data_IF_248163408814
#
_entry.id   IF_248163408814
#
_cell.length_a   1.000
_cell.length_b   1.000
_cell.length_c   1.000
_cell.angle_alpha   90.00
_cell.angle_beta   90.00
_cell.angle_gamma   90.00
#
_symmetry.space_group_name_H-M   'P 1'
#
loop_
_entity.id
_entity.type
_entity.pdbx_description
1 polymer ?
#
# COMPACT_ATOMS: atom_id res chain seq x y z
N UNK A 1 28.48 33.38 -59.10
CA UNK A 1 29.80 33.28 -59.05
C UNK A 1 30.66 33.95 -58.85
N UNK A 2 31.52 34.40 -58.04
CA UNK A 2 32.41 33.50 -57.21
C UNK A 2 32.01 33.92 -55.91
N UNK A 3 32.21 33.09 -54.70
CA UNK A 3 32.94 31.73 -54.74
C UNK A 3 34.13 32.03 -53.39
N UNK A 4 34.19 30.95 -52.79
CA UNK A 4 35.17 30.71 -51.75
C UNK A 4 34.89 31.11 -49.88
N UNK A 5 35.25 30.52 -48.69
CA UNK A 5 35.55 29.55 -47.99
C UNK A 5 36.13 29.75 -46.81
N UNK A 6 35.88 28.64 -45.87
CA UNK A 6 36.68 28.14 -44.80
C UNK A 6 36.50 28.70 -43.20
N UNK A 7 35.72 27.76 -42.68
CA UNK A 7 36.40 27.33 -40.98
C UNK A 7 36.66 28.14 -40.37
N UNK A 8 35.95 28.53 -39.19
CA UNK A 8 36.57 27.81 -38.11
C UNK A 8 35.89 27.62 -36.19
N UNK A 9 35.68 26.64 -35.73
CA UNK A 9 34.82 26.89 -34.76
C UNK A 9 35.37 27.52 -33.44
N UNK A 10 34.41 27.60 -32.42
CA UNK A 10 34.72 28.15 -31.02
C UNK A 10 34.00 27.05 -30.25
N UNK A 11 34.36 26.16 -29.50
CA UNK A 11 33.73 25.23 -28.45
C UNK A 11 33.98 26.74 -27.40
N UNK A 12 32.64 26.70 -26.43
CA UNK A 12 32.49 27.32 -25.49
C UNK A 12 32.16 26.53 -24.23
N UNK A 13 33.19 26.41 -23.36
CA UNK A 13 34.11 25.63 -22.48
C UNK A 13 33.21 26.61 -21.15
N UNK A 14 32.06 26.04 -20.92
CA UNK A 14 31.18 26.37 -19.70
C UNK A 14 32.61 25.38 -18.61
N UNK A 15 32.72 26.00 -17.80
CA UNK A 15 33.31 25.96 -16.09
C UNK A 15 31.83 26.20 -15.43
N UNK A 16 31.81 24.57 -14.95
CA UNK A 16 30.62 24.74 -13.67
C UNK A 16 31.71 24.52 -12.46
N UNK A 17 31.76 25.68 -11.66
CA UNK A 17 32.40 25.80 -10.26
C UNK A 17 31.25 25.17 -9.38
N UNK A 18 31.21 23.86 -9.24
CA UNK A 18 30.73 23.14 -8.21
C UNK A 18 31.57 23.14 -7.09
N UNK A 19 30.83 23.56 -5.31
CA UNK A 19 31.03 23.64 -4.29
C UNK A 19 31.21 21.75 -4.00
N UNK A 20 32.38 21.48 -2.89
CA UNK A 20 32.41 20.11 -2.96
C UNK A 20 31.26 19.68 -1.68
N UNK A 21 30.25 18.57 -1.81
CA UNK A 21 29.55 17.91 -0.64
C UNK A 21 30.21 17.53 0.10
N UNK A 22 30.36 17.94 1.73
CA UNK A 22 30.77 18.01 2.74
C UNK A 22 29.93 16.31 3.55
N UNK A 23 30.72 15.44 3.41
CA UNK A 23 30.40 14.29 4.12
C UNK A 23 30.70 14.63 5.68
N UNK A 24 29.39 14.36 6.07
CA UNK A 24 29.15 14.44 7.84
C UNK A 24 29.40 13.14 8.35
N UNK A 25 31.16 12.76 8.75
CA UNK A 25 31.73 11.68 9.67
C UNK A 25 31.11 11.93 11.18
N UNK A 26 29.66 11.39 11.44
CA UNK A 26 29.32 10.84 12.56
C UNK A 26 30.72 10.00 13.38
N UNK A 27 31.03 11.14 14.52
CA UNK A 27 31.76 10.37 15.59
C UNK A 27 30.88 9.07 16.59
N UNK A 28 32.07 8.19 17.46
CA UNK A 28 31.82 7.14 18.12
C UNK A 28 30.87 7.04 18.85
N UNK A 29 30.23 8.20 19.26
CA UNK A 29 29.17 8.20 20.85
C UNK A 29 27.76 8.51 20.26
N UNK A 30 27.12 8.53 18.88
CA UNK A 30 26.08 8.53 18.77
C UNK A 30 25.48 7.17 18.40
N UNK A 31 25.38 6.82 19.49
CA UNK A 31 24.47 5.07 18.73
C UNK A 31 24.25 4.24 20.13
N UNK A 32 22.78 4.92 20.24
CA UNK A 32 22.04 3.86 21.24
C UNK A 32 20.64 3.95 20.51
N UNK A 33 20.25 2.63 20.38
CA UNK A 33 18.75 1.78 20.06
C UNK A 33 17.55 3.10 19.41
N UNK A 34 16.82 2.41 18.48
CA UNK A 34 16.17 1.31 18.59
C UNK A 34 15.55 0.91 17.14
N UNK A 35 15.90 -0.36 17.32
CA UNK A 35 15.49 -1.42 15.93
C UNK A 35 14.29 -1.95 15.97
N UNK A 36 13.47 -1.72 15.04
CA UNK A 36 12.20 -2.50 15.33
C UNK A 36 11.92 -2.91 13.92
N UNK A 37 12.57 -3.61 13.42
CA UNK A 37 12.40 -4.46 11.89
C UNK A 37 11.22 -4.63 11.49
N UNK A 38 11.56 -4.43 9.72
CA UNK A 38 10.72 -4.50 8.67
C UNK A 38 10.09 -5.32 8.66
N UNK A 39 8.56 -5.45 7.86
CA UNK A 39 7.90 -6.00 7.67
C UNK A 39 8.11 -6.72 6.04
N UNK A 40 8.30 -7.68 6.10
CA UNK A 40 8.52 -8.38 4.55
C UNK A 40 7.42 -8.40 3.79
N UNK A 41 7.21 -7.53 3.06
CA UNK A 41 6.35 -8.01 2.06
C UNK A 41 6.42 -9.25 1.03
N UNK A 42 5.48 -10.19 1.68
CA UNK A 42 5.00 -11.42 1.12
C UNK A 42 3.71 -11.68 2.34
N UNK A 43 2.49 -11.70 1.52
CA UNK A 43 1.59 -12.47 1.92
C UNK A 43 0.74 -11.15 2.29
N UNK A 44 -0.13 -10.63 1.75
CA UNK A 44 -1.23 -9.86 1.79
C UNK A 44 -2.64 -10.17 2.40
N UNK A 45 -2.18 -10.72 3.64
CA UNK A 45 -3.41 -10.43 4.67
C UNK A 45 -2.57 -9.41 5.38
N UNK A 46 -3.86 -8.22 4.82
CA UNK A 46 -3.32 -6.92 5.26
C UNK A 46 -3.37 -6.80 7.10
N UNK A 47 -2.92 -7.19 7.96
CA UNK A 47 -3.13 -7.00 9.26
C UNK A 47 -3.50 -5.95 9.32
N UNK A 48 -4.19 -5.71 10.13
CA UNK A 48 -4.62 -4.39 10.44
C UNK A 48 -3.50 -4.12 11.75
N UNK A 49 -2.72 -2.86 11.88
CA UNK A 49 -2.12 -2.94 12.67
C UNK A 49 -2.90 -1.80 14.01
N UNK A 50 -2.92 -3.22 14.42
CA UNK A 50 -3.46 -2.29 16.02
C UNK A 50 -2.53 -1.98 16.77
N UNK A 51 -2.18 -0.35 16.58
CA UNK A 51 -0.83 0.09 17.40
C UNK A 51 -1.47 -0.25 18.60
N UNK A 52 -0.75 -0.79 19.58
CA UNK A 52 -1.18 -0.93 20.76
C UNK A 52 0.48 -0.19 21.28
N UNK A 53 -0.07 0.84 22.02
CA UNK A 53 0.92 1.50 22.94
C UNK A 53 1.23 0.67 23.85
N UNK A 54 2.06 0.20 24.39
CA UNK A 54 2.23 -1.49 25.45
C UNK A 54 2.10 -0.20 26.68
N UNK A 55 1.15 -0.44 27.30
CA UNK A 55 1.10 -0.89 28.92
C UNK A 55 0.24 -2.29 29.04
N UNK A 56 0.79 -3.32 29.40
CA UNK A 56 0.16 -4.45 29.37
C UNK A 56 -0.96 -4.67 30.19
N UNK A 57 -2.26 -5.51 29.34
CA UNK A 57 -3.56 -5.87 29.39
C UNK A 57 -4.27 -6.32 27.82
N UNK A 58 -5.41 -6.48 28.53
CA UNK A 58 -6.88 -6.87 27.74
C UNK A 58 -7.67 -5.70 27.24
N UNK A 59 -6.69 -4.43 27.29
CA UNK A 59 -7.44 -3.22 26.95
C UNK A 59 -7.82 -3.16 25.55
N UNK A 60 -8.83 -2.61 25.41
CA UNK A 60 -9.81 -1.73 24.21
C UNK A 60 -8.47 -0.49 23.52
N UNK A 61 -8.18 -0.96 22.23
CA UNK A 61 -7.47 -0.14 21.54
C UNK A 61 -8.21 1.24 21.54
N UNK A 62 -7.21 1.92 21.84
CA UNK A 62 -7.59 3.96 21.93
C UNK A 62 -7.98 4.86 20.24
N UNK A 63 -7.49 3.54 19.41
CA UNK A 63 -7.53 4.54 18.04
C UNK A 63 -8.20 2.56 17.05
N UNK A 64 -8.67 2.89 16.06
CA UNK A 64 -9.15 2.48 14.93
C UNK A 64 -8.34 3.29 13.65
N UNK A 65 -6.72 2.37 13.21
CA UNK A 65 -6.68 2.85 12.01
C UNK A 65 -7.05 1.94 10.63
N UNK A 66 -7.32 3.05 9.89
CA UNK A 66 -8.16 2.59 7.87
C UNK A 66 -7.33 3.01 7.27
N UNK A 67 -6.43 1.91 6.64
CA UNK A 67 -5.51 1.98 5.41
C UNK A 67 -6.29 2.42 4.20
N UNK A 68 -5.43 3.40 3.01
CA UNK A 68 -6.33 3.42 2.09
C UNK A 68 -6.25 2.12 0.96
N UNK A 69 -7.19 1.96 0.40
CA UNK A 69 -7.42 0.96 -0.72
C UNK A 69 -8.26 -0.35 0.33
N UNK A 70 -8.98 -0.39 1.31
CA UNK A 70 -9.88 -1.12 2.31
C UNK A 70 -10.80 -0.70 1.74
N UNK A 71 -11.90 -2.06 1.36
CA UNK A 71 -12.88 -2.50 0.51
C UNK A 71 -13.63 -2.04 1.88
N UNK A 72 -15.34 -1.57 1.88
CA UNK A 72 -15.99 -1.35 3.08
C UNK A 72 -16.51 -3.19 4.11
N UNK A 73 -16.82 -3.99 3.61
CA UNK A 73 -16.21 -4.98 4.13
C UNK A 73 -15.31 -5.16 5.13
N UNK A 74 -13.90 -4.95 4.85
CA UNK A 74 -12.93 -5.12 5.45
C UNK A 74 -12.73 -3.91 6.74
N UNK A 75 -13.46 -3.10 6.62
CA UNK A 75 -13.73 -1.91 7.37
C UNK A 75 -14.77 -2.51 8.62
N UNK A 76 -15.76 -2.94 7.98
CA UNK A 76 -16.62 -3.40 9.23
C UNK A 76 -15.90 -4.68 10.02
N UNK A 77 -15.24 -5.21 9.46
CA UNK A 77 -15.10 -6.34 10.43
C UNK A 77 -14.13 -5.65 11.34
N UNK A 78 -12.86 -4.38 10.66
CA UNK A 78 -12.28 -3.88 11.51
C UNK A 78 -12.65 -3.25 12.81
N UNK A 79 -13.74 -2.85 12.40
CA UNK A 79 -14.69 -2.37 13.44
C UNK A 79 -15.07 -3.27 14.60
N UNK A 80 -16.17 -3.97 13.80
CA UNK A 80 -16.33 -4.70 15.01
C UNK A 80 -14.86 -5.72 15.73
N UNK A 81 -13.86 -5.96 15.18
CA UNK A 81 -12.87 -6.45 15.98
C UNK A 81 -12.31 -5.17 16.79
N UNK A 82 -11.96 -4.35 16.35
CA UNK A 82 -12.24 -2.86 17.59
C UNK A 82 -12.63 -3.22 18.60
N UNK A 83 -13.63 -2.89 18.44
CA UNK A 83 -14.79 -2.78 19.57
C UNK A 83 -15.34 -4.44 20.68
N UNK A 84 -14.39 -5.06 20.11
CA UNK A 84 -15.08 -6.59 20.63
C UNK A 84 -16.12 -6.84 20.75
N UNK A 85 -16.86 -6.49 19.13
CA UNK A 85 -18.53 -6.73 18.50
C UNK A 85 -18.54 -8.51 17.80
N UNK A 86 -19.49 -8.78 17.76
CA UNK A 86 -19.94 -9.81 16.88
C UNK A 86 -19.91 -9.60 15.37
N UNK A 87 -18.94 -10.56 14.77
CA UNK A 87 -19.37 -10.13 13.04
C UNK A 87 -20.25 -9.56 12.43
N UNK A 88 -20.06 -8.73 12.02
CA UNK A 88 -21.25 -7.85 11.12
C UNK A 88 -22.24 -6.66 11.90
N UNK A 89 -22.16 -6.69 13.43
CA UNK A 89 -22.17 -5.60 13.71
C UNK A 89 -22.44 -4.18 13.03
N UNK A 90 -21.36 -4.01 12.46
CA UNK A 90 -20.91 -3.20 11.76
C UNK A 90 -21.47 -2.83 10.42
N UNK A 91 -21.88 -3.59 9.90
CA UNK A 91 -22.28 -3.45 8.45
C UNK A 91 -24.04 -3.68 9.21
N UNK A 92 -24.24 -4.48 9.76
CA UNK A 92 -25.86 -3.99 10.03
C UNK A 92 -26.08 -2.55 10.86
N UNK A 93 -24.80 -2.20 11.54
CA UNK A 93 -25.25 -0.51 11.94
C UNK A 93 -25.39 0.20 10.48
N UNK A 94 -25.18 0.48 9.48
CA UNK A 94 -25.21 1.17 8.36
C UNK A 94 -26.52 1.74 8.20
N UNK A 95 -27.67 1.15 8.49
CA UNK A 95 -29.01 1.43 8.37
C UNK A 95 -28.89 2.62 9.39
N UNK A 96 -28.69 3.10 10.45
CA UNK A 96 -28.82 3.19 11.92
C UNK A 96 -27.64 4.50 12.12
N UNK A 97 -26.41 4.01 10.80
CA UNK A 97 -25.11 5.51 10.67
C UNK A 97 -25.98 6.95 10.04
N UNK A 98 -26.64 6.95 9.71
CA UNK A 98 -27.48 7.51 8.50
C UNK A 98 -26.61 8.57 7.29
N UNK A 99 -25.94 7.82 7.24
CA UNK A 99 -24.48 8.58 6.39
C UNK A 99 -25.09 9.57 5.16
N UNK A 100 -24.10 10.49 5.11
CA UNK A 100 -24.39 11.51 4.17
C UNK A 100 -23.58 11.50 3.06
N UNK A 101 -24.23 10.36 2.22
CA UNK A 101 -23.54 9.71 0.98
C UNK A 101 -24.03 10.98 0.07
N UNK A 102 -23.40 10.96 -1.24
CA UNK A 102 -24.32 11.32 -2.26
C UNK A 102 -25.40 10.48 -2.97
N UNK A 103 -26.29 11.27 -3.65
CA UNK A 103 -27.32 10.54 -4.38
C UNK A 103 -26.96 8.78 -5.64
N UNK A 104 -26.08 9.49 -6.15
CA UNK A 104 -25.70 8.48 -6.74
C UNK A 104 -24.73 7.38 -6.43
N UNK A 105 -24.77 7.38 -4.98
CA UNK A 105 -24.07 6.61 -4.20
C UNK A 105 -25.33 5.20 -4.01
N UNK A 106 -26.25 5.58 -3.89
CA UNK A 106 -27.45 4.49 -3.74
C UNK A 106 -27.51 3.59 -2.52
N UNK A 107 -26.99 4.73 -1.78
CA UNK A 107 -27.11 4.08 0.02
C UNK A 107 -25.91 3.37 0.07
N UNK A 108 -24.80 2.71 -0.97
CA UNK A 108 -23.08 2.26 -0.78
C UNK A 108 -22.50 3.11 -0.57
N UNK A 109 -21.78 2.64 0.76
CA UNK A 109 -20.54 3.33 1.64
C UNK A 109 -19.44 3.08 0.79
N UNK A 110 -19.12 2.06 -0.26
CA UNK A 110 -17.69 1.93 -0.74
C UNK A 110 -17.46 3.01 -1.79
N UNK A 111 -16.27 3.53 -1.53
CA UNK A 111 -15.66 4.85 -1.55
C UNK A 111 -15.85 6.07 -0.29
N UNK A 112 -16.32 6.08 0.28
CA UNK A 112 -16.97 7.14 1.37
C UNK A 112 -16.67 6.56 2.64
N UNK A 113 -16.43 5.64 3.24
CA UNK A 113 -15.48 5.19 4.30
C UNK A 113 -14.03 5.41 4.62
N UNK A 114 -13.86 6.80 4.45
CA UNK A 114 -12.24 7.37 4.84
C UNK A 114 -11.32 6.47 5.19
N UNK A 115 -10.04 6.33 4.64
CA UNK A 115 -8.87 6.11 5.16
C UNK A 115 -8.00 7.05 6.20
N UNK A 116 -8.39 7.00 7.73
CA UNK A 116 -7.37 7.60 8.59
C UNK A 116 -7.83 6.91 10.04
N UNK A 117 -7.06 7.63 10.90
CA UNK A 117 -7.08 6.99 12.44
C UNK A 117 -7.96 7.68 13.08
N UNK A 118 -9.12 6.91 13.94
CA UNK A 118 -10.23 7.31 14.39
C UNK A 118 -9.65 6.98 15.51
N UNK A 119 -10.27 7.63 16.87
CA UNK A 119 -10.00 7.81 18.24
C UNK A 119 -11.31 6.63 18.87
N UNK A 120 -11.20 6.20 19.23
CA UNK A 120 -11.93 5.01 20.40
C UNK A 120 -12.03 5.41 21.78
N UNK A 121 -13.23 5.83 21.95
CA UNK A 121 -13.60 5.88 23.49
C UNK A 121 -14.57 4.99 24.14
N UNK A 122 -14.86 4.91 25.33
CA UNK A 122 -15.61 3.54 26.20
C UNK A 122 -16.71 3.24 25.32
N UNK A 123 -17.81 4.32 24.77
CA UNK A 123 -18.80 4.68 24.16
C UNK A 123 -18.88 3.80 23.04
N UNK A 124 -17.64 4.39 22.06
CA UNK A 124 -17.53 4.32 20.60
C UNK A 124 -18.56 3.28 20.00
N UNK A 125 -19.63 3.95 19.01
CA UNK A 125 -20.53 2.76 18.44
C UNK A 125 -19.99 2.58 16.79
N UNK A 126 -20.21 1.62 16.33
CA UNK A 126 -20.59 1.25 15.32
C UNK A 126 -21.03 2.64 14.04
N UNK A 127 -21.78 2.92 14.61
CA UNK A 127 -22.45 3.96 13.58
C UNK A 127 -21.79 5.21 14.19
N UNK A 128 -21.03 5.71 15.12
CA UNK A 128 -20.65 7.07 14.78
C UNK A 128 -19.17 6.63 14.17
N UNK A 129 -18.58 5.75 14.18
CA UNK A 129 -17.14 5.74 13.13
C UNK A 129 -18.12 5.50 11.84
N UNK A 130 -18.46 4.92 11.28
CA UNK A 130 -19.07 4.81 10.25
C UNK A 130 -19.84 6.08 9.60
N UNK A 131 -20.51 6.80 9.97
CA UNK A 131 -21.05 7.90 9.98
C UNK A 131 -19.72 9.45 10.06
N UNK A 132 -19.11 9.26 11.59
CA UNK A 132 -17.47 9.93 10.68
C UNK A 132 -16.89 9.41 9.61
N UNK A 133 -16.84 8.44 9.25
CA UNK A 133 -15.84 8.44 8.15
C UNK A 133 -16.53 8.52 6.70
N UNK A 134 -17.69 8.69 6.46
CA UNK A 134 -18.93 9.62 5.52
C UNK A 134 -18.22 10.65 5.27
N UNK A 135 -18.74 11.64 6.81
CA UNK A 135 -18.32 12.96 6.99
C UNK A 135 -16.73 13.47 6.41
N UNK A 136 -15.82 12.27 7.08
CA UNK A 136 -14.54 12.75 7.03
C UNK A 136 -14.07 12.45 5.20
N UNK A 137 -14.80 11.78 4.19
CA UNK A 137 -14.96 11.62 3.08
C UNK A 137 -15.58 13.10 2.07
N UNK A 138 -16.80 13.20 2.56
CA UNK A 138 -17.17 14.29 2.12
C UNK A 138 -16.23 15.65 2.24
N UNK A 139 -15.78 15.83 3.27
CA UNK A 139 -14.91 17.26 3.43
C UNK A 139 -13.77 17.20 2.83
N UNK A 140 -13.28 16.10 2.93
CA UNK A 140 -11.56 15.47 2.03
C UNK A 140 -11.67 15.82 0.67
N UNK A 141 -13.17 15.09 0.06
CA UNK A 141 -13.19 15.24 -1.42
C UNK A 141 -14.07 16.36 -1.83
N UNK A 142 -15.27 17.28 -1.28
CA UNK A 142 -15.30 18.72 -1.75
C UNK A 142 -14.63 19.47 -1.49
N UNK A 143 -13.46 19.65 -1.20
CA UNK A 143 -12.66 20.73 -0.42
C UNK A 143 -11.40 20.57 -1.76
N UNK A 144 -11.22 19.87 -3.04
CA UNK A 144 -10.16 19.33 -4.04
C UNK A 144 -11.27 20.30 -5.15
N UNK A 145 -10.50 21.49 -5.14
CA UNK A 145 -10.80 22.50 -6.56
C UNK A 145 -10.52 21.71 -7.85
N UNK A 146 -11.68 21.13 -8.36
CA UNK A 146 -11.77 20.12 -9.85
C UNK A 146 -11.05 21.15 -10.53
N UNK A 147 -9.69 21.38 -10.50
CA UNK A 147 -8.84 22.08 -12.11
C UNK A 147 -9.51 22.48 -12.56
N UNK A 148 -9.89 23.29 -13.16
CA UNK A 148 -10.17 24.11 -14.21
C UNK A 148 -9.46 23.69 -15.38
N UNK A 149 -9.47 22.68 -16.29
CA UNK A 149 -8.92 22.22 -17.76
C UNK A 149 -9.52 20.80 -17.76
N UNK A 150 -9.64 19.67 -17.18
CA UNK A 150 -10.26 18.31 -17.64
C UNK A 150 -11.81 18.62 -17.59
N UNK A 151 -13.02 19.29 -18.99
CA UNK A 151 -13.90 19.02 -19.66
C UNK A 151 -14.86 19.12 -18.35
N UNK A 152 -15.07 20.59 -17.93
CA UNK A 152 -15.88 21.22 -17.24
C UNK A 152 -17.63 20.45 -16.55
N UNK A 153 -17.70 19.43 -17.90
CA UNK A 153 -19.45 19.23 -18.19
C UNK A 153 -19.97 17.79 -17.59
N UNK A 154 -19.12 16.94 -17.47
CA UNK A 154 -19.88 15.66 -17.18
C UNK A 154 -18.94 14.83 -16.15
N UNK A 155 -17.97 15.11 -15.10
CA UNK A 155 -17.71 14.21 -14.15
C UNK A 155 -18.45 14.61 -12.93
N UNK A 156 -18.99 14.04 -12.08
CA UNK A 156 -19.19 14.59 -10.64
C UNK A 156 -18.85 13.90 -9.78
N UNK A 157 -18.78 14.09 -8.75
CA UNK A 157 -18.04 13.80 -7.47
C UNK A 157 -18.00 12.05 -7.27
N UNK A 158 -19.07 11.76 -7.11
CA UNK A 158 -19.33 10.14 -7.11
C UNK A 158 -18.47 9.36 -8.12
N UNK A 159 -18.45 9.81 -9.56
CA UNK A 159 -17.48 9.00 -10.53
C UNK A 159 -15.99 9.42 -10.67
N UNK A 160 -15.80 11.08 -9.84
CA UNK A 160 -14.08 11.19 -9.13
C UNK A 160 -13.71 10.10 -8.33
N UNK A 161 -14.47 9.96 -7.59
CA UNK A 161 -14.51 8.59 -6.39
C UNK A 161 -14.17 7.20 -6.54
N UNK A 162 -14.96 7.35 -7.83
CA UNK A 162 -15.24 5.84 -8.45
C UNK A 162 -14.11 5.93 -9.27
N UNK A 163 -12.99 7.00 -10.04
CA UNK A 163 -11.90 6.44 -10.72
C UNK A 163 -10.41 6.75 -9.62
N UNK A 164 -10.68 7.71 -8.49
CA UNK A 164 -9.80 7.21 -7.14
C UNK A 164 -9.74 6.02 -6.71
N UNK A 165 -11.03 5.48 -6.74
CA UNK A 165 -10.56 3.75 -6.17
C UNK A 165 -10.02 3.47 -7.09
N UNK A 166 -10.35 2.99 -8.58
CA UNK A 166 -9.42 2.50 -9.43
C UNK A 166 -8.16 3.07 -9.29
N UNK A 167 -7.49 4.16 -9.69
CA UNK A 167 -6.17 4.70 -9.02
C UNK A 167 -5.59 3.83 -7.94
N UNK A 168 -6.36 4.19 -6.64
CA UNK A 168 -5.69 3.46 -5.83
C UNK A 168 -5.58 2.26 -5.58
N UNK A 169 -6.70 1.21 -5.73
CA UNK A 169 -5.87 -0.15 -6.36
C UNK A 169 -4.51 -0.63 -7.42
N UNK A 170 -4.88 0.08 -8.72
CA UNK A 170 -3.63 -0.12 -9.61
C UNK A 170 -2.42 0.31 -9.31
N UNK A 171 -2.27 1.49 -8.62
CA UNK A 171 -1.26 2.41 -8.84
C UNK A 171 0.04 1.88 -7.84
N UNK A 172 0.86 1.57 -8.36
CA UNK A 172 1.96 0.66 -7.34
C UNK A 172 2.65 2.05 -6.23
N UNK A 173 2.76 3.05 -7.01
CA UNK A 173 3.69 4.28 -6.12
C UNK A 173 2.35 5.17 -6.27
N UNK A 174 2.45 6.32 -5.25
CA UNK A 174 2.25 7.29 -5.37
C UNK A 174 2.31 8.23 -6.66
N UNK A 175 3.27 8.06 -6.94
CA UNK A 175 4.08 9.02 -8.02
C UNK A 175 3.63 8.41 -9.40
N UNK A 176 2.96 7.12 -9.14
CA UNK A 176 2.14 6.52 -10.32
C UNK A 176 0.69 6.94 -10.78
N UNK A 177 -0.19 7.36 -9.76
CA UNK A 177 -1.39 7.24 -9.47
C UNK A 177 -1.94 8.67 -10.79
N UNK A 178 -1.28 9.92 -10.80
CA UNK A 178 -1.34 10.53 -11.56
C UNK A 178 -1.33 10.08 -13.45
N UNK A 179 -0.71 8.98 -13.31
CA UNK A 179 -0.40 8.48 -14.92
C UNK A 179 -1.36 7.20 -14.76
N UNK A 180 -1.71 6.85 -14.11
CA UNK A 180 -2.58 5.56 -13.81
C UNK A 180 -3.95 6.58 -14.21
N UNK A 181 -4.26 7.38 -13.70
CA UNK A 181 -5.38 8.50 -13.87
C UNK A 181 -5.77 8.84 -15.29
N UNK A 182 -4.69 9.09 -15.85
CA UNK A 182 -4.29 9.72 -16.99
C UNK A 182 -4.74 8.14 -17.79
N UNK A 183 -3.91 7.36 -18.43
CA UNK A 183 -4.57 5.87 -18.79
C UNK A 183 -6.08 5.62 -18.58
N UNK A 184 -7.01 5.71 -17.59
CA UNK A 184 -8.10 5.37 -17.34
C UNK A 184 -8.89 6.74 -18.47
N UNK A 185 -8.89 8.07 -18.45
CA UNK A 185 -8.83 9.27 -19.18
C UNK A 185 -8.89 8.60 -20.52
N UNK A 186 -7.95 8.34 -20.65
CA UNK A 186 -7.68 8.25 -22.25
C UNK A 186 -8.22 7.06 -22.83
N UNK A 187 -8.45 5.82 -22.35
CA UNK A 187 -8.86 4.85 -22.45
C UNK A 187 -10.58 5.02 -22.75
N UNK A 188 -10.94 5.87 -21.68
CA UNK A 188 -12.82 6.14 -21.60
C UNK A 188 -12.92 6.73 -22.84
N UNK A 189 -12.30 8.02 -23.30
CA UNK A 189 -12.21 8.77 -24.01
C UNK A 189 -11.98 7.94 -25.79
N UNK A 190 -11.61 7.48 -25.65
CA UNK A 190 -11.72 6.29 -26.71
C UNK A 190 -12.53 4.55 -26.94
N UNK A 191 -12.93 5.26 -26.03
CA UNK A 191 -14.47 3.89 -25.95
C UNK A 191 -13.23 2.84 -25.73
N UNK A 192 -12.25 2.58 -25.15
CA UNK A 192 -11.53 1.72 -24.55
C UNK A 192 -12.00 0.73 -23.28
N UNK A 193 -11.88 -0.78 -23.20
CA UNK A 193 -12.19 -1.26 -22.14
C UNK A 193 -11.19 -1.13 -20.71
N UNK A 194 -11.50 -0.76 -19.60
CA UNK A 194 -10.17 -0.13 -18.77
C UNK A 194 -9.57 -1.89 -18.61
N UNK A 195 -10.18 -2.60 -18.23
CA UNK A 195 -9.50 -3.86 -17.90
C UNK A 195 -7.87 -3.92 -17.04
N UNK A 196 -9.09 -3.73 -15.93
CA UNK A 196 -8.14 -3.81 -14.68
C UNK A 196 -7.97 -4.83 -13.90
N UNK A 197 -7.40 -5.57 -13.20
CA UNK A 197 -7.71 -6.87 -12.41
C UNK A 197 -8.48 -6.43 -10.93
N UNK A 198 -7.81 -5.43 -10.44
CA UNK A 198 -8.93 -4.96 -9.75
C UNK A 198 -10.31 -5.03 -9.49
N UNK A 199 -10.64 -4.62 -10.52
CA UNK A 199 -12.28 -5.06 -10.98
C UNK A 199 -12.69 -6.23 -10.72
N UNK A 200 -12.28 -7.27 -11.63
CA UNK A 200 -12.15 -8.68 -11.35
C UNK A 200 -12.40 -8.86 -9.87
N UNK A 201 -11.32 -8.60 -9.03
CA UNK A 201 -10.92 -9.31 -7.73
C UNK A 201 -11.62 -8.54 -6.80
N UNK A 202 -12.64 -7.19 -6.98
CA UNK A 202 -14.02 -6.52 -6.53
C UNK A 202 -15.02 -7.48 -6.70
N UNK A 203 -15.37 -7.86 -8.22
CA UNK A 203 -16.46 -8.74 -8.64
C UNK A 203 -16.45 -9.92 -7.85
N UNK A 204 -15.04 -10.75 -7.56
CA UNK A 204 -15.26 -11.99 -7.16
C UNK A 204 -15.23 -11.83 -5.47
N UNK A 205 -15.08 -10.83 -4.51
CA UNK A 205 -14.91 -10.68 -3.25
C UNK A 205 -13.62 -11.14 -2.93
N UNK A 206 -12.56 -11.30 -3.88
CA UNK A 206 -11.02 -11.93 -3.62
C UNK A 206 -10.69 -10.47 -2.99
N UNK A 207 -10.00 -10.62 -1.78
CA UNK A 207 -8.90 -9.74 -1.27
C UNK A 207 -8.13 -9.58 -2.44
N UNK A 208 -7.81 -8.11 -2.98
CA UNK A 208 -6.94 -7.41 -3.33
C UNK A 208 -5.57 -8.05 -3.46
N UNK A 209 -5.31 -9.76 -4.16
CA UNK A 209 -4.14 -10.07 -3.98
C UNK A 209 -3.34 -9.75 -4.92
N UNK A 210 -1.93 -10.40 -5.28
CA UNK A 210 -1.00 -10.71 -5.79
C UNK A 210 -1.24 -11.75 -6.88
N UNK A 211 -2.33 -12.75 -6.37
CA UNK A 211 -3.06 -13.80 -7.08
C UNK A 211 -2.97 -13.12 -8.41
N UNK A 212 -2.49 -13.78 -9.75
CA UNK A 212 -2.73 -13.50 -10.96
C UNK A 212 -4.48 -13.75 -11.20
N UNK A 213 -4.73 -12.76 -11.78
CA UNK A 213 -6.32 -12.63 -12.17
C UNK A 213 -6.24 -13.83 -13.54
N UNK A 214 -6.73 -14.55 -13.65
CA UNK A 214 -6.74 -15.59 -14.48
C UNK A 214 -7.60 -15.77 -15.61
N UNK A 215 -7.06 -16.27 -16.50
CA UNK A 215 -7.68 -15.68 -18.32
C UNK A 215 -9.44 -15.76 -18.01
N UNK A 216 -9.50 -16.87 -17.25
CA UNK A 216 -11.42 -17.25 -16.92
C UNK A 216 -11.46 -16.36 -15.88
N UNK A 217 -11.08 -15.42 -15.48
CA UNK A 217 -11.51 -14.84 -14.22
C UNK A 217 -12.22 -13.57 -15.09
N UNK A 218 -10.93 -12.91 -16.41
CA UNK A 218 -11.64 -11.94 -17.03
C UNK A 218 -12.97 -11.85 -18.12
N UNK A 219 -13.34 -13.16 -17.95
CA UNK A 219 -14.99 -13.77 -18.34
C UNK A 219 -16.04 -13.80 -17.46
N UNK A 220 -16.08 -13.32 -16.24
CA UNK A 220 -17.05 -13.93 -15.67
C UNK A 220 -18.25 -12.26 -15.85
N UNK A 221 -19.84 -12.90 -15.95
CA UNK A 221 -20.43 -11.73 -16.31
C UNK A 221 -20.82 -11.18 -14.42
N UNK A 222 -20.09 -10.20 -14.58
CA UNK A 222 -20.38 -8.84 -13.74
C UNK A 222 -20.79 -7.62 -13.83
N UNK A 223 -21.02 -6.65 -13.61
CA UNK A 223 -20.99 -5.53 -14.05
C UNK A 223 -20.27 -4.42 -13.73
N UNK A 224 -18.84 -5.36 -12.94
CA UNK A 224 -17.71 -4.87 -12.49
C UNK A 224 -16.60 -5.28 -13.51
N UNK A 225 -17.10 -6.11 -14.22
CA UNK A 225 -16.07 -6.98 -15.27
C UNK A 225 -15.34 -5.57 -16.03
N UNK A 226 -14.46 -5.00 -16.02
CA UNK A 226 -13.71 -3.84 -17.24
C UNK A 226 -13.32 -4.60 -18.33
N UNK A 227 -12.85 -5.91 -18.08
CA UNK A 227 -12.48 -6.71 -19.67
C UNK A 227 -13.39 -6.78 -20.48
N UNK A 228 -15.11 -6.75 -20.17
CA UNK A 228 -16.31 -6.84 -20.96
C UNK A 228 -17.11 -6.03 -21.28
N UNK A 229 -16.97 -4.86 -19.96
CA UNK A 229 -17.75 -3.72 -19.77
C UNK A 229 -16.79 -2.54 -20.48
N UNK A 230 -17.63 -1.74 -20.89
CA UNK A 230 -16.91 -0.16 -21.51
C UNK A 230 -17.49 0.92 -20.18
N UNK A 231 -16.64 1.89 -19.95
CA UNK A 231 -16.77 2.71 -18.87
C UNK A 231 -16.58 2.30 -17.72
N UNK A 232 -16.97 3.11 -16.81
CA UNK A 232 -16.84 2.74 -15.43
C UNK A 232 -17.68 1.51 -14.89
N UNK A 233 -16.65 1.13 -13.76
CA UNK A 233 -17.58 0.40 -13.05
C UNK A 233 -18.86 0.93 -12.22
N UNK A 234 -19.88 0.33 -11.63
CA UNK A 234 -20.99 0.97 -11.25
C UNK A 234 -20.67 1.74 -9.89
N UNK A 235 -19.77 1.21 -9.28
CA UNK A 235 -19.23 2.13 -8.01
C UNK A 235 -17.93 2.27 -7.74
N UNK A 236 -17.43 3.13 -6.74
CA UNK A 236 -15.87 2.38 -6.10
C UNK A 236 -15.27 0.96 -5.95
N UNK A 237 -14.34 0.80 -5.67
CA UNK A 237 -14.04 -0.66 -5.40
C UNK A 237 -13.57 -0.83 -4.67
N UNK A 238 -13.36 0.49 -3.98
CA UNK A 238 -12.38 0.37 -2.82
C UNK A 238 -12.51 1.79 -1.66
N UNK A 239 -11.61 1.92 -0.84
CA UNK A 239 -12.06 3.30 -0.10
C UNK A 239 -10.88 4.01 -0.80
N UNK A 240 -10.87 5.09 -1.43
CA UNK A 240 -9.46 5.81 -2.18
C UNK A 240 -8.85 6.78 -0.92
N UNK A 241 -7.88 7.02 -0.96
CA UNK A 241 -7.12 7.81 -0.30
C UNK A 241 -7.29 9.68 -0.66
N UNK A 242 -6.56 10.52 0.19
CA UNK A 242 -6.66 12.00 -0.99
C UNK A 242 -5.62 12.39 -2.51
N UNK A 243 -4.49 11.18 -1.83
CA UNK A 243 -3.63 11.05 -3.48
C UNK A 243 -4.20 10.27 -4.68
N UNK A 244 -5.06 9.51 -4.38
CA UNK A 244 -5.74 9.14 -5.18
C UNK A 244 -6.78 10.09 -5.74
N UNK A 245 -7.71 10.67 -4.92
CA UNK A 245 -8.27 11.71 -5.21
C UNK A 245 -7.82 12.91 -5.87
N UNK A 246 -7.09 13.51 -5.31
CA UNK A 246 -6.18 14.57 -6.36
C UNK A 246 -5.77 14.06 -7.81
N UNK A 247 -4.98 12.88 -7.74
CA UNK A 247 -4.94 12.36 -9.18
C UNK A 247 -5.77 12.14 -9.99
N UNK A 248 -7.47 11.78 -9.90
CA UNK A 248 -8.56 11.73 -10.76
C UNK A 248 -8.97 12.80 -10.57
N UNK A 249 -8.95 13.83 -10.33
CA UNK A 249 -9.30 14.99 -10.43
C UNK A 249 -8.25 16.02 -11.18
N UNK A 250 -6.91 15.27 -10.88
CA UNK A 250 -6.10 16.29 -11.59
C UNK A 250 -4.79 15.44 -12.03
N UNK A 251 -5.05 14.21 -13.05
CA UNK A 251 -4.38 13.66 -13.97
C UNK A 251 -3.13 14.14 -14.59
N UNK A 252 -2.04 13.71 -14.41
CA UNK A 252 -0.71 13.61 -15.18
C UNK A 252 -0.90 14.17 -16.32
N UNK A 253 -0.63 15.12 -17.20
CA UNK A 253 -0.61 15.37 -18.77
C UNK A 253 0.13 13.55 -19.24
N UNK A 254 -0.41 13.23 -20.84
CA UNK A 254 -0.04 12.40 -21.27
C UNK A 254 -0.92 11.45 -22.25
N UNK A 255 -0.59 10.60 -23.38
CA UNK A 255 -1.34 10.16 -23.91
C UNK A 255 -1.21 8.22 -24.04
N UNK A 256 -0.67 7.72 -22.50
CA UNK A 256 -0.55 6.80 -22.76
C UNK A 256 -1.97 6.09 -22.21
N UNK A 257 -1.47 4.91 -23.17
CA UNK A 257 -3.14 4.00 -22.73
C UNK A 257 -2.44 2.34 -21.68
N UNK A 258 -1.26 2.37 -21.67
CA UNK A 258 -1.34 0.93 -21.18
C UNK A 258 0.12 1.40 -20.32
N UNK A 259 -0.25 0.25 -19.48
CA UNK A 259 1.35 0.58 -17.74
C UNK A 259 1.24 -1.09 -17.65
N UNK A 260 2.58 -1.21 -17.18
CA UNK A 260 3.04 -2.61 -16.62
C UNK A 260 4.04 -2.28 -15.47
N UNK A 261 4.02 -2.92 -14.12
CA UNK A 261 5.09 -3.00 -13.16
C UNK A 261 6.06 -4.00 -13.71
N UNK A 262 7.04 -3.92 -14.62
CA UNK A 262 8.50 -4.82 -14.61
C UNK A 262 8.93 -4.87 -13.57
N UNK A 263 9.56 -4.46 -12.25
CA UNK A 263 9.81 -4.57 -11.19
C UNK A 263 9.41 -3.99 -9.94
N UNK A 264 9.89 -3.96 -8.94
CA UNK A 264 9.50 -2.79 -7.71
C UNK A 264 10.14 -2.10 -7.96
N UNK A 265 9.18 -0.99 -8.05
CA UNK A 265 9.50 0.78 -8.26
C UNK A 265 9.83 1.40 -9.78
N UNK A 266 9.68 0.07 -10.84
CA UNK A 266 9.69 0.02 -12.11
C UNK A 266 8.11 -0.19 -12.86
N UNK A 267 7.47 1.30 -12.99
CA UNK A 267 5.98 0.52 -13.67
C UNK A 267 5.87 1.80 -14.84
N UNK A 268 5.99 0.94 -15.67
CA UNK A 268 6.18 1.39 -16.94
C UNK A 268 5.19 2.30 -18.37
N UNK A 269 4.72 3.11 -18.58
CA UNK A 269 3.83 3.56 -19.03
C UNK A 269 4.11 4.26 -20.71
N UNK A 270 2.94 3.53 -21.77
CA UNK A 270 3.08 3.57 -23.02
C UNK A 270 1.96 4.07 -23.81
N UNK A 271 1.94 4.49 -24.80
CA UNK A 271 0.87 4.45 -25.96
C UNK A 271 0.80 3.65 -26.73
N UNK A 272 2.09 2.83 -27.28
CA UNK A 272 1.86 1.77 -27.99
C UNK A 272 2.02 0.37 -27.32
N UNK A 273 0.94 -0.44 -28.38
CA UNK A 273 0.94 -1.47 -27.85
C UNK A 273 1.73 -2.59 -27.77
N UNK A 274 2.65 -2.51 -28.96
CA UNK A 274 4.00 -3.31 -28.93
C UNK A 274 5.22 -3.34 -27.95
N UNK A 275 5.56 -1.80 -27.69
CA UNK A 275 6.28 -1.87 -26.21
C UNK A 275 5.33 -2.05 -24.90
N UNK A 276 4.00 -2.10 -25.03
CA UNK A 276 3.31 -2.43 -23.56
C UNK A 276 3.98 -4.33 -23.94
N UNK A 277 3.38 -4.96 -24.76
CA UNK A 277 3.29 -6.40 -25.02
C UNK A 277 4.80 -6.59 -24.73
N UNK A 278 6.35 -5.70 -24.83
CA UNK A 278 7.22 -6.48 -24.65
C UNK A 278 7.61 -5.97 -23.30
N UNK A 279 7.44 -4.51 -22.50
CA UNK A 279 7.36 -4.82 -21.26
C UNK A 279 6.32 -5.43 -20.36
N UNK A 280 5.76 -6.04 -20.71
CA UNK A 280 4.60 -7.10 -19.85
C UNK A 280 5.39 -8.58 -20.32
N UNK A 281 5.94 -8.60 -21.04
CA UNK A 281 6.92 -10.34 -21.44
C UNK A 281 8.27 -9.96 -20.28
N UNK A 282 8.71 -8.94 -20.57
CA UNK A 282 9.37 -8.73 -19.78
C UNK A 282 9.44 -8.58 -18.47
N UNK A 283 7.92 -7.99 -17.35
CA UNK A 283 7.77 -8.55 -16.14
C UNK A 283 7.44 -9.89 -15.39
N UNK A 284 7.16 -10.44 -16.95
CA UNK A 284 6.70 -12.03 -16.94
C UNK A 284 7.66 -12.61 -16.73
N UNK A 285 8.71 -12.37 -17.39
CA UNK A 285 10.18 -13.50 -17.32
C UNK A 285 10.47 -12.88 -16.23
N UNK A 286 10.91 -11.54 -15.27
CA UNK A 286 10.97 -11.23 -14.19
C UNK A 286 10.49 -11.97 -12.86
N UNK A 287 9.41 -12.19 -12.50
CA UNK A 287 8.35 -12.74 -11.56
C UNK A 287 8.80 -14.46 -11.68
N UNK A 288 8.82 -14.57 -12.95
CA UNK A 288 9.24 -16.01 -12.79
C UNK A 288 10.90 -16.86 -12.02
N UNK A 289 11.69 -16.03 -12.11
CA UNK A 289 12.81 -15.81 -11.70
C UNK A 289 12.90 -15.68 -10.37
N UNK A 290 12.45 -14.63 -10.04
CA UNK A 290 12.03 -14.18 -8.47
C UNK A 290 11.31 -15.49 -7.44
N UNK A 291 10.29 -16.01 -8.42
CA UNK A 291 9.73 -16.92 -7.82
C UNK A 291 10.53 -18.74 -7.49
N UNK A 292 11.41 -18.61 -8.65
CA UNK A 292 12.55 -19.35 -9.03
C UNK A 292 14.08 -19.60 -7.75
N UNK A 293 13.83 -18.58 -7.33
CA UNK A 293 15.42 -18.04 -6.60
C UNK A 293 14.57 -18.40 -5.18
N UNK A 294 15.44 -19.52 -4.05
CA UNK A 294 15.02 -19.49 -2.58
C UNK A 294 15.36 -18.29 -1.91
N UNK A 295 14.74 -17.89 -0.63
CA UNK A 295 15.58 -16.67 0.00
C UNK A 295 16.43 -17.24 0.45
N UNK A 296 17.80 -15.94 0.25
CA UNK A 296 19.22 -16.22 0.31
C UNK A 296 19.33 -15.65 1.58
N UNK A 297 20.16 -17.04 2.50
CA UNK A 297 20.16 -16.51 3.63
C UNK A 297 20.98 -16.00 4.29
N UNK A 298 20.84 -14.95 4.63
CA UNK A 298 21.78 -14.00 5.00
C UNK A 298 23.13 -14.75 6.13
N UNK A 299 24.29 -14.38 5.03
CA UNK A 299 25.22 -15.39 5.70
C UNK A 299 26.30 -14.76 6.40
N UNK A 300 25.60 -15.16 7.77
CA UNK A 300 26.36 -15.53 9.37
C UNK A 300 28.19 -15.83 8.77
N UNK A 301 28.64 -15.22 8.35
CA UNK A 301 30.49 -15.72 7.94
C UNK A 301 30.93 -14.20 8.66
N UNK A 302 30.91 -14.19 9.94
CA UNK A 302 31.76 -13.81 11.35
C UNK A 302 33.00 -14.69 11.66
N UNK A 303 34.08 -14.86 10.92
CA UNK A 303 35.30 -15.27 11.81
C UNK A 303 35.39 -15.49 12.74
N UNK A 304 35.71 -16.38 13.66
CA UNK A 304 36.01 -15.81 15.63
C UNK A 304 37.15 -16.44 15.22
N UNK A 305 38.25 -15.81 15.82
CA UNK A 305 39.93 -15.95 15.94
C UNK A 305 40.03 -16.83 16.95
N UNK A 306 40.85 -18.01 16.48
CA UNK A 306 41.16 -19.26 17.41
C UNK A 306 41.95 -18.58 18.97
N UNK A 307 41.43 -19.32 19.79
CA UNK A 307 42.38 -19.61 21.07
C UNK A 307 42.43 -21.14 21.41
N UNK A 308 43.86 -21.04 20.97
CA UNK A 308 44.77 -22.20 21.83
C UNK A 308 44.50 -21.60 23.02
N UNK A 309 44.39 -22.97 24.01
CA UNK A 309 44.95 -23.21 25.37
C UNK A 309 45.06 -25.13 25.72
N UNK A 310 46.12 -25.20 26.49
CA UNK A 310 45.98 -26.87 26.47
C UNK A 310 45.60 -27.31 27.75
N UNK A 311 45.57 -28.66 27.81
CA UNK A 311 45.51 -29.38 28.74
C UNK A 311 46.21 -29.81 29.64
N UNK A 312 45.49 -29.97 31.02
CA UNK A 312 46.23 -30.99 31.91
C UNK A 312 45.25 -30.79 33.31
N UNK A 313 44.67 -31.68 34.17
CA UNK A 313 45.12 -32.75 35.04
C UNK A 313 43.60 -33.58 35.05
N UNK A 314 44.01 -35.36 35.12
CA UNK A 314 43.28 -35.98 35.65
C UNK A 314 43.46 -36.15 37.49
N UNK A 315 42.91 -37.40 38.18
CA UNK A 315 42.00 -38.39 38.07
C UNK A 315 41.23 -38.44 39.16
N UNK A 316 40.41 -39.67 39.30
CA UNK A 316 39.93 -40.36 40.38
C UNK A 316 39.35 -39.94 41.78
N UNK A 317 37.53 -40.24 41.51
CA UNK A 317 37.19 -41.38 42.23
C UNK A 317 36.98 -41.52 43.77
N UNK A 318 35.60 -41.40 44.28
CA UNK A 318 34.29 -41.99 45.01
C UNK A 318 35.03 -42.44 46.26
N UNK A 319 34.32 -42.80 47.62
CA UNK A 319 32.53 -42.62 47.88
C UNK A 319 32.11 -42.09 49.28
N UNK A 320 31.28 -41.68 49.83
CA UNK A 320 30.74 -41.71 50.68
C UNK A 320 30.90 -41.66 52.55
N UNK A 321 30.15 -41.84 53.25
CA UNK A 321 28.94 -40.83 54.13
C UNK A 321 28.50 -40.69 55.14
N UNK A 322 27.68 -39.76 55.78
CA UNK A 322 27.58 -39.36 57.50
C UNK A 322 27.90 -38.74 57.86
N UNK A 323 27.47 -37.85 58.77
CA UNK A 323 26.47 -37.81 59.91
C UNK A 323 25.83 -35.89 60.06
N UNK A 324 24.94 -35.60 60.19
CA UNK A 324 23.99 -35.87 61.85
C UNK A 324 24.17 -34.48 62.23
N UNK A 325 22.84 -33.41 62.35
CA UNK A 325 22.30 -32.81 63.87
C UNK A 325 23.60 -32.23 63.77
N UNK A 326 22.84 -30.62 63.36
CA UNK A 326 21.72 -30.10 64.38
C UNK A 326 21.43 -28.66 64.51
N UNK A 327 20.27 -27.99 64.82
CA UNK A 327 19.74 -26.86 65.00
C UNK A 327 20.45 -25.69 65.07
N UNK A 328 19.71 -24.57 64.27
CA UNK A 328 19.00 -23.40 64.37
C UNK A 328 19.69 -22.35 65.71
N UNK A 329 19.26 -21.21 65.84
CA UNK A 329 18.87 -19.92 64.92
C UNK A 329 19.97 -18.22 65.41
N UNK A 330 20.15 -17.50 64.72
CA UNK A 330 19.86 -16.25 64.90
C UNK A 330 20.77 -15.34 63.99
N UNK A 331 19.71 -13.95 63.56
CA UNK A 331 20.03 -12.54 63.79
C UNK A 331 21.60 -12.24 62.52
N UNK A 332 21.59 -11.35 61.22
CA UNK A 332 20.81 -10.56 61.49
C UNK A 332 21.22 -10.36 59.94
#
# INVERSE_FOLDING_TARGET
MPGFSYLTGYRARMQMNTPPRSTIRLTRRGRIALVATGAVVAGTAVAVPLLIMSGGGDARPTSLVIPEGRRATQIYEAIDKALDLPAGTAKKSLAKANLRLPDDAGGNPEGYLFPATYPLGERTTPQQLLAAMAARAHKEFNGAPVAAGAQHNAMNVYQAVTIASLVQAEAATKDDMGKVARVIFNRLERGMPLQMDSTVDYALGRAASRARVKDTDTRIDSPYNSYQRMGLPPTPIDNPGKAAMRAAVNPTPGDWLYYVTVKPGDTRFTADSVEHRRNVAESRRGRKHAEQEPPERESSHRKAPDQKTPSQRNPGQDPHPKNSASRSPAAR
#
